data_IF_389432636284
#
_entry.id   IF_389432636284
#
_cell.length_a   1.000
_cell.length_b   1.000
_cell.length_c   1.000
_cell.angle_alpha   90.00
_cell.angle_beta   90.00
_cell.angle_gamma   90.00
#
_symmetry.space_group_name_H-M   'P 1'
#
loop_
_entity.id
_entity.type
_entity.pdbx_description
1 polymer ?
#
# COMPACT_ATOMS: atom_id res chain seq x y z
N UNK A 1 -5.78 15.75 -7.83
CA UNK A 1 -5.17 15.40 -6.89
C UNK A 1 -3.20 16.37 -7.34
N UNK A 2 -3.07 16.91 -6.31
CA UNK A 2 -1.57 17.88 -6.33
C UNK A 2 -0.79 16.91 -6.08
N UNK A 3 0.51 16.73 -6.96
CA UNK A 3 1.84 15.81 -6.69
C UNK A 3 3.13 16.95 -6.78
N UNK A 4 3.71 16.68 -5.65
CA UNK A 4 4.86 17.53 -5.11
C UNK A 4 6.08 16.38 -5.32
N UNK A 5 6.97 17.22 -5.50
CA UNK A 5 8.59 16.48 -5.48
C UNK A 5 8.81 15.66 -3.76
N UNK A 6 9.16 14.42 -3.87
CA UNK A 6 9.75 13.92 -2.59
C UNK A 6 11.34 14.78 -1.96
N UNK A 7 11.44 15.58 -1.09
CA UNK A 7 12.03 16.26 -0.68
C UNK A 7 12.87 16.86 -2.06
N UNK A 8 14.31 16.40 -1.92
CA UNK A 8 15.32 17.05 -3.30
C UNK A 8 15.44 15.85 -4.15
N UNK A 9 14.57 15.11 -4.35
CA UNK A 9 14.46 13.92 -5.33
C UNK A 9 13.65 14.29 -6.50
N UNK A 10 14.37 13.44 -7.80
CA UNK A 10 12.64 13.66 -8.57
C UNK A 10 11.31 13.12 -8.17
N UNK A 11 11.62 11.98 -7.56
CA UNK A 11 10.48 11.28 -7.43
C UNK A 11 9.26 12.29 -7.16
N UNK A 12 8.50 11.90 -8.27
CA UNK A 12 6.92 12.46 -8.14
C UNK A 12 5.65 11.95 -7.35
N UNK A 13 5.14 12.40 -5.90
CA UNK A 13 4.60 11.42 -5.23
C UNK A 13 3.01 12.69 -5.06
N UNK A 14 1.81 11.84 -4.88
CA UNK A 14 0.44 12.62 -4.43
C UNK A 14 1.25 13.10 -3.27
N UNK A 15 0.35 14.74 -2.88
CA UNK A 15 0.15 15.31 -1.90
C UNK A 15 -0.47 14.31 -0.55
N UNK A 16 -1.34 13.46 -0.69
CA UNK A 16 -1.79 12.51 0.34
C UNK A 16 -1.22 11.35 0.11
N UNK A 17 -0.66 10.57 1.38
CA UNK A 17 -0.01 8.97 1.03
C UNK A 17 -0.89 7.86 1.49
N UNK A 18 -1.21 6.79 1.42
CA UNK A 18 -2.56 5.74 1.44
C UNK A 18 -1.44 5.01 2.06
N UNK A 19 -1.70 5.12 3.46
CA UNK A 19 -1.21 3.61 4.92
C UNK A 19 -2.25 2.80 4.68
N UNK A 20 -1.14 1.56 4.44
CA UNK A 20 -1.84 0.09 4.17
C UNK A 20 -1.58 -0.61 5.33
N UNK A 21 -1.67 -0.05 6.78
CA UNK A 21 -1.68 -0.86 8.44
C UNK A 21 -2.59 -1.83 8.37
N UNK A 22 -4.15 -1.79 8.36
CA UNK A 22 -5.49 -2.22 8.19
C UNK A 22 -5.61 -3.24 7.36
N UNK A 23 -4.95 -3.15 6.22
CA UNK A 23 -4.90 -4.48 5.25
C UNK A 23 -4.70 -5.70 5.75
N UNK A 24 -5.34 -6.98 6.12
CA UNK A 24 -5.27 -8.10 6.37
C UNK A 24 -5.43 -8.33 8.00
N UNK A 25 -5.89 -7.03 8.75
CA UNK A 25 -6.17 -6.76 9.64
C UNK A 25 -7.97 -6.28 9.74
N UNK A 26 -7.99 -5.06 10.19
CA UNK A 26 -9.66 -4.74 10.60
C UNK A 26 -10.25 -4.66 8.81
N UNK A 27 -9.44 -4.09 7.80
CA UNK A 27 -9.80 -4.58 6.45
C UNK A 27 -9.74 -5.97 5.76
N UNK A 28 -10.48 -6.67 5.42
CA UNK A 28 -10.24 -8.31 4.69
C UNK A 28 -9.65 -7.36 3.31
N UNK A 29 -9.55 -8.70 2.22
CA UNK A 29 -9.03 -8.25 1.36
C UNK A 29 -9.82 -7.40 0.26
N UNK A 30 -11.16 -7.87 0.17
CA UNK A 30 -12.15 -7.36 -0.70
C UNK A 30 -11.90 -5.29 0.07
N UNK A 31 -12.61 -5.53 1.32
CA UNK A 31 -13.14 -3.92 1.57
C UNK A 31 -11.14 -3.03 1.66
N UNK A 32 -10.08 -4.07 1.50
CA UNK A 32 -8.45 -3.11 0.88
C UNK A 32 -8.52 -2.61 0.00
N UNK A 33 -9.44 -3.56 -1.12
CA UNK A 33 -9.33 -3.36 -2.62
C UNK A 33 -10.38 -2.59 -2.73
N UNK A 34 -11.38 -2.11 -2.18
CA UNK A 34 -12.50 -1.02 -2.37
C UNK A 34 -11.13 0.23 -2.05
N UNK A 35 -10.80 0.33 -0.48
CA UNK A 35 -10.06 1.29 -0.31
C UNK A 35 -8.73 1.88 -1.60
N UNK A 36 -7.65 1.15 -2.01
CA UNK A 36 -6.95 0.93 -3.09
C UNK A 36 -7.60 1.28 -4.21
N UNK A 37 -8.66 1.22 -4.69
CA UNK A 37 -9.27 1.48 -5.61
C UNK A 37 -9.78 2.83 -5.59
N UNK A 38 -10.71 2.99 -4.31
CA UNK A 38 -11.06 4.68 -4.17
C UNK A 38 -10.11 5.51 -4.54
N UNK A 39 -8.76 5.22 -3.41
CA UNK A 39 -7.61 6.06 -3.26
C UNK A 39 -6.63 6.14 -4.84
N UNK A 40 -6.51 5.44 -5.86
CA UNK A 40 -6.20 5.47 -6.99
C UNK A 40 -7.05 6.34 -7.60
N UNK A 41 -8.15 6.48 -7.95
CA UNK A 41 -9.26 6.85 -8.64
C UNK A 41 -9.07 8.38 -8.53
N UNK A 42 -9.14 8.89 -7.20
CA UNK A 42 -9.19 10.44 -6.76
C UNK A 42 -7.40 10.49 -7.21
N UNK A 43 -6.23 10.07 -7.34
CA UNK A 43 -4.86 9.96 -8.20
C UNK A 43 -3.99 9.90 -6.93
N UNK A 44 -4.53 9.25 -6.03
CA UNK A 44 -2.94 8.68 -4.64
C UNK A 44 -2.48 7.70 -5.56
N UNK A 45 -0.75 8.34 -5.74
CA UNK A 45 0.01 7.41 -6.40
C UNK A 45 0.83 6.68 -5.32
N UNK A 46 0.87 6.81 -3.95
CA UNK A 46 1.97 6.84 -3.00
C UNK A 46 0.89 6.08 -1.82
N UNK A 47 1.68 4.60 -1.85
CA UNK A 47 1.29 3.92 -0.95
C UNK A 47 2.22 3.43 0.49
N UNK A 48 2.11 3.49 1.24
CA UNK A 48 2.77 3.10 2.43
C UNK A 48 2.56 1.72 3.16
N UNK A 49 3.23 0.71 3.01
CA UNK A 49 3.36 -0.34 3.61
C UNK A 49 4.43 -0.90 4.95
N UNK A 50 4.58 -2.00 5.02
CA UNK A 50 5.72 -2.88 5.86
C UNK A 50 5.55 -4.16 5.44
N UNK A 51 6.44 -4.95 5.78
CA UNK A 51 6.59 -6.40 6.11
C UNK A 51 5.73 -6.79 7.56
N UNK A 52 5.70 -6.40 8.43
CA UNK A 52 5.05 -6.66 9.46
C UNK A 52 3.34 -5.98 9.65
N UNK A 53 3.22 -5.37 8.40
CA UNK A 53 1.82 -4.51 8.81
C UNK A 53 0.58 -6.03 9.18
N UNK A 54 0.12 -5.44 10.12
CA UNK A 54 -0.69 -6.41 10.29
C UNK A 54 -0.63 -8.07 11.33
N UNK A 55 1.08 -8.01 11.25
CA UNK A 55 1.57 -9.29 12.12
C UNK A 55 1.14 -9.24 13.62
N UNK A 56 0.59 -8.91 14.09
CA UNK A 56 -0.19 -8.41 15.63
C UNK A 56 -1.94 -8.82 15.54
N UNK A 57 -2.45 -9.29 14.26
CA UNK A 57 -3.86 -10.16 14.13
C UNK A 57 -3.39 -11.48 14.06
N UNK A 58 -4.24 -11.87 15.22
CA UNK A 58 -4.33 -13.35 14.87
C UNK A 58 -4.37 -13.95 13.53
N UNK A 59 -3.46 -15.07 13.57
CA UNK A 59 -3.15 -15.75 12.03
C UNK A 59 -2.67 -15.23 11.28
N UNK A 60 -1.94 -14.05 10.59
CA UNK A 60 -1.38 -13.25 10.26
C UNK A 60 -0.23 -13.61 10.18
N UNK A 61 0.56 -14.22 9.75
CA UNK A 61 2.04 -14.17 9.66
C UNK A 61 2.89 -13.04 9.15
N UNK A 62 2.37 -11.66 8.91
CA UNK A 62 3.50 -11.04 8.02
C UNK A 62 3.44 -11.11 6.39
N UNK A 63 3.49 -9.77 6.14
CA UNK A 63 3.64 -9.64 4.48
C UNK A 63 2.33 -9.52 3.88
N UNK A 64 1.06 -9.82 4.76
CA UNK A 64 -0.03 -9.66 4.41
C UNK A 64 -0.64 -8.41 3.62
N UNK A 65 -0.18 -7.06 4.07
CA UNK A 65 -0.71 -5.63 3.60
C UNK A 65 0.18 -5.73 1.84
N UNK A 66 1.45 -6.03 2.07
CA UNK A 66 2.73 -6.29 1.01
C UNK A 66 1.64 -6.93 -0.50
N UNK A 67 1.59 -8.55 0.27
CA UNK A 67 0.51 -8.90 -0.72
C UNK A 67 -1.07 -8.77 -1.25
N UNK A 68 -1.41 -8.17 -0.28
CA UNK A 68 -3.06 -7.58 -0.82
C UNK A 68 -2.72 -6.69 -1.79
N UNK A 69 -1.98 -5.55 -1.53
CA UNK A 69 -1.48 -4.44 -2.60
C UNK A 69 -1.16 -4.73 -4.02
N UNK A 70 -0.24 -6.04 -3.74
CA UNK A 70 0.31 -6.67 -5.09
C UNK A 70 -0.97 -7.57 -5.93
N UNK A 71 -1.83 -8.40 -4.83
CA UNK A 71 -2.67 -9.03 -5.63
C UNK A 71 -3.54 -7.96 -6.53
N UNK A 72 -3.93 -7.10 -5.60
CA UNK A 72 -4.54 -5.72 -6.28
C UNK A 72 -4.45 -5.19 -7.88
N UNK A 73 -3.00 -4.69 -7.61
CA UNK A 73 -2.18 -4.04 -8.70
C UNK A 73 -1.96 -5.51 -9.99
N UNK A 74 -2.27 -6.64 -9.67
CA UNK A 74 -2.16 -7.53 -10.33
C UNK A 74 -3.86 -7.48 -11.62
N UNK A 75 -4.64 -7.55 -9.97
CA UNK A 75 -6.18 -7.67 -11.00
C UNK A 75 -6.92 -6.66 -11.21
N UNK A 76 -6.24 -5.72 -11.44
CA UNK A 76 -6.15 -4.22 -12.03
C UNK A 76 -5.66 -3.98 -13.52
N UNK A 77 -4.43 -5.03 -14.02
CA UNK A 77 -3.78 -5.45 -14.79
C UNK A 77 -2.80 -4.01 -14.70
N UNK A 78 -2.44 -2.92 -13.43
CA UNK A 78 -2.41 -2.04 -13.29
C UNK A 78 -0.28 -1.75 -13.43
N UNK A 79 -0.52 -0.80 -14.55
CA UNK A 79 1.63 -0.85 -14.87
C UNK A 79 1.86 -0.27 -13.44
N UNK A 80 3.27 -1.15 -13.19
CA UNK A 80 3.91 -0.49 -11.78
C UNK A 80 4.61 0.86 -12.11
N UNK A 81 4.42 1.57 -12.71
CA UNK A 81 5.28 3.00 -13.02
C UNK A 81 3.87 3.64 -12.55
N UNK A 82 2.81 3.37 -12.11
CA UNK A 82 1.34 4.43 -12.12
C UNK A 82 1.56 4.58 -10.74
N UNK A 83 2.39 3.59 -9.76
CA UNK A 83 2.50 4.09 -8.12
C UNK A 83 3.82 3.60 -7.51
N UNK A 84 4.20 4.31 -6.63
CA UNK A 84 5.32 4.83 -5.69
C UNK A 84 4.67 4.23 -4.54
N UNK A 85 5.41 2.53 -4.12
CA UNK A 85 5.37 1.67 -2.94
C UNK A 85 6.79 2.37 -2.04
N UNK A 86 6.32 2.54 -0.93
CA UNK A 86 7.52 2.88 0.56
C UNK A 86 6.64 1.51 1.05
N UNK A 87 7.79 0.12 1.19
CA UNK A 87 7.62 -0.27 2.33
C UNK A 87 8.92 -0.29 3.31
N UNK A 88 8.66 -1.02 4.73
CA UNK A 88 9.48 -0.93 5.65
C UNK A 88 10.18 -2.05 6.43
N UNK A 89 11.39 -2.47 6.98
CA UNK A 89 11.96 -3.39 7.32
C UNK A 89 12.28 -3.29 8.67
N UNK A 90 12.18 -4.04 9.80
CA UNK A 90 12.77 -3.82 11.47
C UNK A 90 11.84 -4.97 12.19
N UNK A 91 10.62 -4.94 11.96
CA UNK A 91 10.11 -6.10 13.36
C UNK A 91 9.90 -7.54 12.85
N UNK A 92 9.64 -8.60 14.06
CA UNK A 92 10.43 -10.43 13.66
C UNK A 92 9.40 -10.57 12.53
N UNK A 93 9.78 -11.24 11.77
CA UNK A 93 8.87 -12.17 10.94
C UNK A 93 9.30 -13.49 10.85
N UNK A 94 8.46 -14.47 10.42
CA UNK A 94 8.55 -16.16 10.57
C UNK A 94 8.22 -16.53 11.85
#
# INVERSE_FOLDING_TARGET
MDYRNLGRTGLKVSELCLGSMQFGWTADEGTSFIVLDRAFEAGINFIDTANVYSRWAEGNPGGVSESIIGKWMKSRALSRDKLVIATKVRGKMG
#
